data_IF_867176152840
#
_entry.id   IF_867176152840
#
_cell.length_a   1.000
_cell.length_b   1.000
_cell.length_c   1.000
_cell.angle_alpha   90.00
_cell.angle_beta   90.00
_cell.angle_gamma   90.00
#
_symmetry.space_group_name_H-M   'P 1'
#
loop_
_entity.id
_entity.type
_entity.pdbx_description
1 polymer ?
#
# COMPACT_ATOMS: atom_id res chain seq x y z
N UNK A 1 -0.07 -15.02 -9.09
CA UNK A 1 0.69 -13.36 -9.25
C UNK A 1 -0.29 -13.36 -8.35
N UNK A 2 0.63 -12.38 -6.83
CA UNK A 2 -0.65 -12.17 -6.08
C UNK A 2 -0.74 -10.38 -6.62
N UNK A 3 -1.90 -10.08 -6.73
CA UNK A 3 -2.52 -8.73 -7.35
C UNK A 3 -2.23 -7.54 -6.66
N UNK A 4 -1.01 -6.21 -6.03
CA UNK A 4 -0.97 -5.35 -5.64
C UNK A 4 -2.45 -4.72 -4.74
N UNK A 5 -3.83 -4.75 -5.98
CA UNK A 5 -4.81 -4.17 -5.04
C UNK A 5 -5.99 -4.91 -4.65
N UNK A 6 -5.38 -6.19 -4.59
CA UNK A 6 -6.36 -6.65 -3.62
C UNK A 6 -5.71 -8.16 -2.88
N UNK A 7 -6.88 -8.39 -2.17
CA UNK A 7 -6.68 -8.62 -0.78
C UNK A 7 -7.23 -8.20 0.65
N UNK A 8 -7.11 -8.87 1.91
CA UNK A 8 -6.77 -8.06 3.09
C UNK A 8 -6.98 -6.84 3.41
N UNK A 9 -7.35 -6.10 4.45
CA UNK A 9 -6.45 -4.60 4.52
C UNK A 9 -6.98 -4.07 3.68
N UNK A 10 -8.28 -4.18 2.48
CA UNK A 10 -8.48 -2.72 1.67
C UNK A 10 -7.49 -2.13 1.25
N UNK A 11 -7.08 -2.87 0.03
CA UNK A 11 -5.75 -1.94 -0.82
C UNK A 11 -6.50 -0.80 -1.81
N UNK A 12 -5.78 0.34 -1.31
CA UNK A 12 -6.41 1.32 -2.01
C UNK A 12 -5.22 2.35 -2.74
N UNK A 13 -4.92 2.34 -4.37
CA UNK A 13 -4.55 3.21 -5.05
C UNK A 13 -4.13 4.52 -4.54
N UNK A 14 -3.01 5.01 -4.08
CA UNK A 14 -2.65 6.74 -4.32
C UNK A 14 -2.79 7.45 -4.98
N UNK A 15 -3.20 8.26 -4.96
CA UNK A 15 -3.16 9.79 -6.27
C UNK A 15 -2.24 10.68 -5.63
N UNK A 16 -2.06 11.57 -7.21
CA UNK A 16 -1.60 13.17 -7.13
C UNK A 16 0.49 12.56 -7.23
N UNK A 17 1.01 13.08 -6.30
CA UNK A 17 2.51 12.54 -5.75
C UNK A 17 2.97 11.19 -5.52
N UNK A 18 2.02 10.55 -5.06
CA UNK A 18 1.70 8.86 -4.85
C UNK A 18 1.34 8.50 -5.59
N UNK A 19 0.63 8.87 -7.24
CA UNK A 19 0.17 7.75 -8.13
C UNK A 19 1.36 6.34 -8.29
N UNK A 20 1.16 5.65 -8.14
CA UNK A 20 1.75 4.47 -8.59
C UNK A 20 1.98 3.68 -6.67
N UNK A 21 1.51 4.29 -6.22
CA UNK A 21 1.58 3.60 -4.60
C UNK A 21 0.03 2.87 -4.26
N UNK A 22 0.50 2.15 -3.07
CA UNK A 22 -0.84 1.47 -2.42
C UNK A 22 -1.08 1.82 -1.15
N UNK A 23 -1.69 1.87 -0.27
CA UNK A 23 -1.83 1.47 0.87
C UNK A 23 -3.16 0.60 1.28
N UNK A 24 -2.88 0.22 2.10
CA UNK A 24 -3.64 -1.40 2.96
C UNK A 24 -3.92 -0.85 4.57
N UNK A 25 -4.60 -1.15 5.48
CA UNK A 25 -5.09 -1.64 6.68
C UNK A 25 -3.99 -2.53 7.42
N UNK A 26 -2.96 -1.99 8.55
CA UNK A 26 -2.69 -2.84 8.96
C UNK A 26 -3.80 -3.06 10.34
N UNK A 27 -3.86 -1.87 10.97
CA UNK A 27 -4.95 -1.75 11.97
C UNK A 27 -5.65 -0.52 10.96
N UNK A 28 -6.96 -0.54 12.40
CA UNK A 28 -7.34 1.04 12.38
C UNK A 28 -7.18 2.13 11.71
N UNK A 29 -5.84 2.59 12.48
CA UNK A 29 -5.00 3.38 12.92
C UNK A 29 -3.97 3.49 11.87
N UNK A 30 -3.25 1.87 11.52
CA UNK A 30 -1.46 2.28 10.89
C UNK A 30 -2.03 1.68 9.61
N UNK A 31 -1.32 2.35 8.39
CA UNK A 31 -1.09 2.16 7.06
C UNK A 31 0.07 1.45 6.64
N UNK A 32 -0.03 0.72 5.78
CA UNK A 32 1.27 0.01 4.85
C UNK A 32 0.98 0.66 3.68
N UNK A 33 2.40 1.29 3.59
CA UNK A 33 2.68 1.76 2.16
C UNK A 33 3.25 1.59 0.97
N UNK A 34 3.03 0.94 0.00
CA UNK A 34 4.07 0.00 -0.83
C UNK A 34 3.80 0.15 -2.11
N UNK A 35 4.68 0.26 -2.90
CA UNK A 35 4.52 -0.09 -4.73
C UNK A 35 5.41 -1.85 -5.03
N UNK A 36 4.75 -1.81 -5.81
CA UNK A 36 5.50 -2.88 -6.76
C UNK A 36 6.81 -2.29 -8.01
N UNK A 37 7.88 -2.83 -8.27
CA UNK A 37 8.67 -2.91 -8.81
C UNK A 37 9.38 -3.74 -9.31
N UNK A 38 8.95 -4.56 -10.66
CA UNK A 38 8.94 -6.14 -11.19
C UNK A 38 8.66 -7.10 -10.13
N UNK A 39 9.08 -8.36 -9.74
CA UNK A 39 9.25 -8.98 -8.83
C UNK A 39 9.43 -8.20 -7.42
N UNK A 40 9.52 -6.62 -7.31
CA UNK A 40 9.97 -6.56 -5.96
C UNK A 40 8.58 -5.91 -4.84
N UNK A 41 8.35 -5.80 -3.65
CA UNK A 41 7.63 -5.33 -2.93
C UNK A 41 8.26 -4.54 -2.37
N UNK A 42 8.37 -3.28 -2.52
CA UNK A 42 8.96 -1.85 -2.30
C UNK A 42 8.10 -1.42 -1.12
N UNK A 43 8.17 -0.87 0.37
CA UNK A 43 7.68 -0.91 1.59
C UNK A 43 8.39 0.81 1.79
N UNK A 44 7.10 1.75 2.05
CA UNK A 44 7.54 3.07 2.26
C UNK A 44 7.60 3.71 3.55
N UNK A 45 6.06 2.86 3.79
CA UNK A 45 5.77 3.54 5.34
C UNK A 45 4.90 1.86 6.13
N UNK A 46 5.02 1.42 7.51
CA UNK A 46 4.38 0.30 7.88
C UNK A 46 4.01 0.94 9.16
N UNK A 47 3.93 2.71 9.55
CA UNK A 47 3.50 2.64 10.88
C UNK A 47 2.78 4.52 10.62
N UNK A 48 1.53 4.52 11.34
CA UNK A 48 0.67 5.82 11.19
C UNK A 48 -0.33 6.05 10.28
N UNK A 49 -1.42 6.66 10.37
CA UNK A 49 -2.03 7.39 9.67
C UNK A 49 -2.28 8.53 10.30
N UNK A 50 -2.60 9.53 9.50
CA UNK A 50 -3.00 10.95 10.56
C UNK A 50 -4.11 10.90 10.96
#
# INVERSE_FOLDING_TARGET
LREPGAGIGKPEPLGQNLSGYWSRRITDEHRLVYTVDGDSLVIIQARYHY
#
